data_IF_277026680132
#
_entry.id   IF_277026680132
#
_cell.length_a   1.000
_cell.length_b   1.000
_cell.length_c   1.000
_cell.angle_alpha   90.00
_cell.angle_beta   90.00
_cell.angle_gamma   90.00
#
_symmetry.space_group_name_H-M   'P 1'
#
loop_
_entity.id
_entity.type
_entity.pdbx_description
1 polymer ?
#
# COMPACT_ATOMS: atom_id res chain seq x y z
N UNK A 1 -27.82 10.29 30.73
CA UNK A 1 -26.20 10.93 30.68
C UNK A 1 -26.27 11.34 29.42
N UNK A 2 -25.28 12.33 29.24
CA UNK A 2 -25.38 12.87 27.81
C UNK A 2 -23.78 12.18 27.48
N UNK A 3 -23.85 11.46 26.23
CA UNK A 3 -22.54 11.09 25.82
C UNK A 3 -21.81 11.83 24.62
N UNK A 4 -20.53 12.90 25.07
CA UNK A 4 -19.93 13.56 24.56
C UNK A 4 -18.88 13.14 23.69
N UNK A 5 -18.59 13.64 22.00
CA UNK A 5 -17.41 12.91 21.75
C UNK A 5 -17.19 14.06 20.64
N UNK A 6 -15.54 14.33 20.68
CA UNK A 6 -15.57 14.63 19.64
C UNK A 6 -14.36 13.91 18.36
N UNK A 7 -14.40 13.74 17.10
CA UNK A 7 -13.74 12.92 16.48
C UNK A 7 -13.04 13.22 15.26
N UNK A 8 -11.64 13.28 14.61
CA UNK A 8 -11.35 13.49 13.66
C UNK A 8 -10.88 12.49 12.71
N UNK A 9 -11.31 12.96 11.71
CA UNK A 9 -10.99 11.41 10.49
C UNK A 9 -10.02 12.46 9.45
N UNK A 10 -8.53 12.47 9.64
CA UNK A 10 -8.20 13.22 8.65
C UNK A 10 -7.66 11.93 7.31
N UNK A 11 -8.27 10.85 7.43
CA UNK A 11 -7.76 10.12 6.29
C UNK A 11 -9.38 10.50 4.94
N UNK A 12 -8.86 11.11 3.67
CA UNK A 12 -9.78 10.74 2.60
C UNK A 12 -10.14 9.30 2.18
N UNK A 13 -11.66 9.28 2.26
CA UNK A 13 -12.30 8.03 2.40
C UNK A 13 -12.97 8.17 0.82
N UNK A 14 -12.63 7.55 -0.32
CA UNK A 14 -13.24 7.15 -1.62
C UNK A 14 -14.10 6.32 -1.64
N UNK A 15 -15.98 6.02 -1.15
CA UNK A 15 -16.44 4.84 -1.43
C UNK A 15 -17.26 4.84 -2.65
N UNK A 16 -17.53 3.81 -3.57
CA UNK A 16 -18.39 3.38 -4.32
C UNK A 16 -17.60 2.89 -5.70
N UNK A 17 -18.41 1.85 -6.15
CA UNK A 17 -17.93 0.92 -7.52
C UNK A 17 -17.26 1.73 -8.45
N UNK A 18 -16.75 1.31 -8.46
CA UNK A 18 -15.00 1.45 -9.73
C UNK A 18 -14.67 3.00 -9.42
N UNK A 19 -14.44 3.28 -8.32
CA UNK A 19 -14.01 4.10 -7.78
C UNK A 19 -12.29 3.87 -7.80
N UNK A 20 -11.87 2.47 -8.14
CA UNK A 20 -10.20 2.30 -8.41
C UNK A 20 -9.76 2.93 -9.31
N UNK A 21 -10.41 3.71 -10.29
CA UNK A 21 -10.15 4.25 -11.50
C UNK A 21 -9.36 5.72 -11.08
N UNK A 22 -9.72 6.27 -9.89
CA UNK A 22 -9.70 7.39 -9.13
C UNK A 22 -7.80 7.40 -8.33
N UNK A 23 -7.56 6.04 -8.31
CA UNK A 23 -6.65 5.68 -7.97
C UNK A 23 -5.20 6.59 -8.43
N UNK A 24 -4.80 6.84 -9.31
CA UNK A 24 -3.42 7.72 -9.73
C UNK A 24 -3.68 9.32 -9.39
N UNK A 25 -4.99 9.67 -9.41
CA UNK A 25 -5.44 10.92 -8.91
C UNK A 25 -4.69 11.06 -7.12
N UNK A 26 -4.96 9.78 -6.77
CA UNK A 26 -4.79 9.49 -4.87
C UNK A 26 -3.59 9.84 -4.65
N UNK A 27 -2.74 8.98 -5.43
CA UNK A 27 -1.33 9.34 -5.84
C UNK A 27 -0.69 10.07 -5.84
N UNK A 28 -0.94 10.71 -7.09
CA UNK A 28 -0.74 12.61 -7.24
C UNK A 28 -0.73 13.32 -6.11
N UNK A 29 -2.19 13.38 -5.27
CA UNK A 29 -2.29 13.80 -4.26
C UNK A 29 -1.61 13.71 -2.86
N UNK A 30 -1.04 12.55 -2.89
CA UNK A 30 -0.08 12.14 -1.98
C UNK A 30 1.68 12.15 -2.16
N UNK A 31 1.31 13.03 -3.27
CA UNK A 31 2.90 13.41 -3.66
C UNK A 31 3.84 12.31 -4.11
N UNK A 32 3.16 10.99 -4.79
CA UNK A 32 3.56 9.36 -4.88
C UNK A 32 3.66 9.58 -6.64
N UNK A 33 4.60 9.23 -7.11
CA UNK A 33 5.50 9.21 -8.69
C UNK A 33 5.53 8.31 -8.91
N UNK A 34 5.95 7.02 -7.98
CA UNK A 34 6.51 5.76 -8.24
C UNK A 34 6.00 5.00 -7.20
N UNK A 35 4.92 4.51 -7.07
CA UNK A 35 4.41 3.31 -5.82
C UNK A 35 4.65 2.23 -6.01
N UNK A 36 4.88 1.50 -5.06
CA UNK A 36 5.16 -0.01 -4.94
C UNK A 36 3.51 -0.61 -4.54
N UNK A 37 2.94 -1.31 -5.67
CA UNK A 37 1.99 -1.66 -4.92
C UNK A 37 1.82 -3.25 -3.88
N UNK A 38 1.39 -3.06 -2.75
CA UNK A 38 1.71 -4.41 -1.74
C UNK A 38 0.41 -5.15 -1.64
N UNK A 39 0.67 -6.65 -1.97
CA UNK A 39 -1.29 -7.56 -1.54
C UNK A 39 -0.54 -8.50 -1.61
N UNK A 40 -1.60 -9.60 -0.66
CA UNK A 40 -1.10 -10.63 -0.79
C UNK A 40 -1.47 -11.73 -1.87
N UNK A 41 -0.74 -12.79 -1.13
CA UNK A 41 -0.23 -13.92 -2.43
C UNK A 41 -1.74 -14.48 -3.28
N UNK A 42 -2.97 -14.28 -2.68
CA UNK A 42 -3.83 -14.27 -3.35
C UNK A 42 -4.68 -13.82 -3.88
N UNK A 43 -4.52 -12.45 -3.52
CA UNK A 43 -5.13 -11.57 -4.78
C UNK A 43 -3.89 -10.82 -6.19
N UNK A 44 -2.53 -11.57 -5.27
CA UNK A 44 -1.60 -11.09 -6.62
C UNK A 44 -2.51 -11.46 -8.18
N UNK A 45 -2.78 -12.40 -8.46
CA UNK A 45 -3.17 -12.76 -10.10
C UNK A 45 -4.48 -13.01 -9.83
N UNK A 46 -5.42 -11.46 -9.50
CA UNK A 46 -7.14 -11.88 -9.50
C UNK A 46 -6.94 -10.51 -10.67
N UNK A 47 -8.33 -10.43 -11.57
CA UNK A 47 -8.15 -9.87 -12.50
C UNK A 47 -8.23 -8.49 -12.00
N UNK A 48 -8.80 -8.11 -10.53
CA UNK A 48 -8.92 -6.72 -9.84
C UNK A 48 -7.59 -6.61 -9.58
N UNK A 49 -6.30 -6.92 -9.28
CA UNK A 49 -5.27 -6.40 -8.94
C UNK A 49 -4.20 -5.76 -10.30
N UNK A 50 -4.62 -6.67 -11.20
CA UNK A 50 -3.75 -6.86 -12.77
C UNK A 50 -4.43 -5.84 -13.00
N UNK A 51 -6.17 -5.48 -13.15
CA UNK A 51 -6.82 -4.04 -13.64
C UNK A 51 -6.20 -3.11 -12.59
N UNK A 52 -5.64 -2.90 -11.47
CA UNK A 52 -5.13 -1.80 -10.50
C UNK A 52 -3.81 -1.69 -11.03
N UNK A 53 -3.05 -2.30 -11.11
CA UNK A 53 -1.81 -2.79 -11.96
C UNK A 53 -1.53 -1.42 -13.64
N UNK A 54 -2.32 -2.12 -14.03
CA UNK A 54 -2.84 -1.78 -15.21
C UNK A 54 -3.11 0.19 -15.36
N UNK A 55 -4.10 0.46 -14.48
CA UNK A 55 -4.41 1.85 -13.99
C UNK A 55 -3.48 2.40 -13.90
N UNK A 56 -2.41 2.20 -12.82
CA UNK A 56 -0.96 3.12 -12.39
C UNK A 56 -0.26 3.09 -13.66
N UNK A 57 0.14 1.86 -14.42
CA UNK A 57 0.81 2.05 -15.18
C UNK A 57 0.72 2.79 -16.84
N UNK A 58 -0.58 2.47 -16.99
CA UNK A 58 -1.37 3.44 -17.70
C UNK A 58 -1.08 5.23 -17.55
N UNK A 59 -1.40 5.71 -16.11
CA UNK A 59 -1.37 6.80 -15.56
C UNK A 59 0.61 7.44 -15.82
N UNK A 60 1.26 6.59 -15.67
CA UNK A 60 2.87 6.42 -15.91
C UNK A 60 3.27 6.27 -14.33
N UNK A 61 3.05 5.63 -14.13
CA UNK A 61 3.44 5.43 -12.17
C UNK A 61 3.67 3.82 -11.92
N UNK A 62 4.00 3.21 -12.88
CA UNK A 62 4.50 2.13 -13.51
C UNK A 62 3.57 0.59 -12.95
N UNK A 63 4.03 -0.45 -12.93
CA UNK A 63 3.05 -1.60 -12.32
C UNK A 63 4.08 -2.64 -11.54
N UNK A 64 5.15 -1.94 -10.29
CA UNK A 64 5.14 -2.70 -9.68
C UNK A 64 4.44 -3.33 -8.36
N UNK A 65 4.56 -4.64 -7.95
CA UNK A 65 3.83 -5.22 -7.58
C UNK A 65 4.96 -5.83 -6.10
N UNK A 66 4.28 -6.34 -4.85
CA UNK A 66 5.15 -7.26 -4.03
C UNK A 66 4.07 -7.52 -3.03
N UNK A 67 3.93 -9.17 -3.26
CA UNK A 67 2.86 -10.40 -3.03
C UNK A 67 3.37 -11.04 -1.96
N UNK A 68 4.46 -11.35 -1.82
CA UNK A 68 5.70 -12.18 -0.97
C UNK A 68 4.71 -11.77 0.74
N UNK A 69 2.98 -12.20 0.74
CA UNK A 69 2.86 -11.68 1.88
C UNK A 69 2.21 -13.21 2.03
N UNK A 70 2.15 -13.97 3.15
CA UNK A 70 1.26 -14.77 3.98
C UNK A 70 0.30 -14.38 4.99
N UNK A 71 -0.72 -15.49 5.32
CA UNK A 71 -1.57 -14.71 6.79
C UNK A 71 -1.21 -14.67 7.80
N UNK A 72 0.19 -14.87 8.16
CA UNK A 72 0.86 -14.20 8.95
C UNK A 72 2.12 -13.81 8.92
N UNK A 73 1.96 -12.24 8.51
CA UNK A 73 3.10 -11.58 7.35
C UNK A 73 4.02 -11.24 9.21
N UNK A 74 5.22 -11.51 9.17
CA UNK A 74 6.47 -11.11 10.03
C UNK A 74 7.53 -10.46 9.23
N UNK A 75 8.62 -10.57 9.92
CA UNK A 75 10.10 -9.68 9.79
C UNK A 75 10.21 -9.99 8.64
N UNK A 76 10.41 -11.10 8.39
CA UNK A 76 11.34 -11.19 6.87
C UNK A 76 10.39 -11.13 5.39
N UNK A 77 8.76 -10.89 5.70
CA UNK A 77 7.96 -10.62 4.78
C UNK A 77 8.43 -9.20 4.86
N UNK A 78 8.34 -8.68 5.76
CA UNK A 78 8.88 -7.04 5.91
C UNK A 78 10.38 -6.52 4.78
N UNK A 79 11.21 -7.12 5.77
CA UNK A 79 12.55 -7.15 4.92
C UNK A 79 12.61 -7.31 3.24
N UNK A 80 11.59 -8.72 2.86
CA UNK A 80 11.93 -8.43 1.84
C UNK A 80 10.89 -7.45 1.02
N UNK A 81 9.94 -7.02 1.59
CA UNK A 81 9.45 -5.84 0.88
C UNK A 81 10.02 -4.62 0.58
N UNK A 82 10.73 -4.00 1.91
CA UNK A 82 11.86 -3.59 1.81
C UNK A 82 12.61 -2.83 1.06
N UNK A 83 13.31 -4.50 0.74
CA UNK A 83 14.12 -4.27 -0.64
C UNK A 83 13.95 -4.48 -1.75
N UNK A 84 12.52 -4.52 -2.19
CA UNK A 84 12.18 -4.17 -3.24
C UNK A 84 11.66 -2.83 -3.41
N UNK A 85 11.44 -2.55 -1.97
CA UNK A 85 11.20 -0.81 -2.32
C UNK A 85 11.93 -0.29 -2.48
N UNK A 86 12.95 -0.34 -2.02
CA UNK A 86 14.21 0.54 -1.91
C UNK A 86 15.23 0.01 -3.12
N UNK A 87 15.07 -1.13 -3.65
CA UNK A 87 15.60 -1.12 -4.72
C UNK A 87 15.17 -0.86 -6.27
N UNK A 88 13.67 -0.72 -5.89
CA UNK A 88 13.27 0.07 -7.16
C UNK A 88 12.77 1.49 -7.21
N UNK A 89 13.42 2.51 -6.25
CA UNK A 89 13.65 3.50 -6.32
C UNK A 89 11.65 4.13 -5.86
N UNK A 90 10.97 3.22 -5.56
CA UNK A 90 9.92 3.63 -5.10
C UNK A 90 9.24 4.74 -3.82
N UNK A 91 8.46 5.54 -4.29
CA UNK A 91 8.74 6.71 -3.00
C UNK A 91 6.90 6.92 -2.42
N UNK A 92 6.37 5.59 -2.54
CA UNK A 92 5.15 5.42 -1.92
C UNK A 92 4.53 4.20 -2.12
N UNK A 93 3.62 4.19 -1.38
CA UNK A 93 3.22 2.27 -1.09
C UNK A 93 1.30 2.58 -1.33
N UNK A 94 1.00 1.23 -2.08
CA UNK A 94 -0.20 1.24 -2.54
C UNK A 94 -0.73 -0.28 -1.82
N UNK A 95 -0.85 -0.03 -0.41
CA UNK A 95 -1.67 -1.30 0.06
C UNK A 95 -2.88 -1.45 -0.35
N UNK A 96 -3.14 -2.96 -1.09
CA UNK A 96 -4.65 -3.48 -1.61
C UNK A 96 -4.75 -4.75 -1.68
N UNK A 97 -6.35 -5.04 -0.69
CA UNK A 97 -6.75 -6.13 -0.22
C UNK A 97 -7.04 -5.82 1.12
N UNK A 98 -6.87 -7.54 1.70
CA UNK A 98 -7.35 -7.45 3.11
C UNK A 98 -5.98 -7.12 4.29
N UNK A 99 -6.39 -7.85 5.66
CA UNK A 99 -5.79 -7.27 6.11
C UNK A 99 -4.33 -7.07 6.24
N UNK A 100 -4.14 -8.81 5.79
CA UNK A 100 -2.57 -8.89 6.00
C UNK A 100 -1.94 -8.16 4.63
N UNK A 101 -2.41 -7.98 3.68
CA UNK A 101 -1.41 -7.30 2.95
C UNK A 101 -1.36 -5.29 3.57
N UNK A 102 -2.96 -4.64 3.60
CA UNK A 102 -2.55 -3.74 4.13
C UNK A 102 -1.49 -3.14 5.72
N UNK A 103 -1.17 -3.93 6.31
CA UNK A 103 -0.50 -4.30 7.72
C UNK A 103 0.55 -4.26 7.01
N UNK A 104 1.42 -5.18 5.80
CA UNK A 104 2.74 -5.23 6.17
C UNK A 104 3.01 -3.80 4.77
N UNK A 105 1.77 -3.34 3.98
CA UNK A 105 2.07 -2.00 3.23
C UNK A 105 2.22 -1.24 4.17
N UNK A 106 1.57 -0.95 4.97
CA UNK A 106 1.96 0.08 6.45
C UNK A 106 3.04 0.06 7.14
N UNK A 107 3.81 -1.18 7.14
CA UNK A 107 5.10 -1.45 7.75
C UNK A 107 5.88 -0.84 6.80
N UNK A 108 6.01 -1.18 5.65
CA UNK A 108 6.91 -1.25 4.13
C UNK A 108 6.70 0.35 4.33
N UNK A 109 6.04 1.24 4.05
CA UNK A 109 5.81 3.03 4.21
C UNK A 109 6.50 3.28 5.67
N UNK A 110 5.87 2.76 6.95
CA UNK A 110 6.72 3.63 7.77
C UNK A 110 8.25 3.13 7.79
N UNK A 111 8.87 1.85 7.50
CA UNK A 111 9.94 1.60 7.38
C UNK A 111 11.15 1.88 6.31
N UNK A 112 10.22 2.36 5.55
CA UNK A 112 11.22 3.20 4.38
C UNK A 112 12.03 4.51 4.68
N UNK A 113 11.33 5.05 5.62
CA UNK A 113 11.83 6.21 6.12
C UNK A 113 12.69 6.02 7.72
N UNK A 114 12.80 4.96 8.14
CA UNK A 114 13.44 4.52 9.33
C UNK A 114 15.17 4.18 9.30
N UNK A 115 15.69 3.96 10.36
CA UNK A 115 17.54 3.71 10.36
C UNK A 115 17.89 2.75 10.93
N UNK A 116 16.93 2.16 11.84
CA UNK A 116 16.70 1.13 12.77
C UNK A 116 15.55 0.23 13.06
N UNK A 117 16.30 -1.08 13.29
CA UNK A 117 15.04 -2.26 13.42
C UNK A 117 14.17 -2.32 13.59
N UNK A 118 12.85 -2.78 13.25
CA UNK A 118 11.73 -2.74 12.89
C UNK A 118 11.09 -2.94 14.86
N UNK A 119 12.26 -3.55 15.50
CA UNK A 119 11.53 -3.68 16.89
C UNK A 119 12.19 -2.66 18.04
N UNK A 120 12.95 -1.93 17.40
CA UNK A 120 13.28 -0.51 18.16
C UNK A 120 12.42 0.71 18.32
N UNK A 121 11.24 0.40 17.87
CA UNK A 121 9.64 1.12 17.70
C UNK A 121 8.66 0.64 18.07
#
# INVERSE_FOLDING_TARGET
MTLVGNWSYPTAIKFGAGRITELPQACAQAGIKKPLLVTDRGLANLPITQKTLAILDAAGLGSAAFSEVGPNPDETHLEAGLAVYRAGGHDGVVAFGGGSGIDLGKMIAFMAGQSRPVWDY
#
